data_IF_344350259004
#
_entry.id   IF_344350259004
#
_cell.length_a   1.000
_cell.length_b   1.000
_cell.length_c   1.000
_cell.angle_alpha   90.00
_cell.angle_beta   90.00
_cell.angle_gamma   90.00
#
_symmetry.space_group_name_H-M   'P 1'
#
loop_
_entity.id
_entity.type
_entity.pdbx_description
1 polymer ?
#
# COMPACT_ATOMS: atom_id res chain seq x y z
N UNK A 1 8.04 -6.32 24.26
CA UNK A 1 8.55 -7.25 23.31
C UNK A 1 7.35 -7.14 22.50
N UNK A 2 7.04 -7.04 20.79
CA UNK A 2 6.26 -6.11 19.84
C UNK A 2 6.03 -7.42 19.35
N UNK A 3 4.93 -8.84 20.29
CA UNK A 3 4.27 -9.22 18.74
C UNK A 3 4.31 -9.01 17.87
N UNK A 4 4.72 -9.59 16.75
CA UNK A 4 4.30 -8.91 15.11
C UNK A 4 4.54 -10.41 14.47
N UNK A 5 3.52 -11.75 15.35
CA UNK A 5 3.22 -13.22 15.22
C UNK A 5 2.16 -12.92 14.17
N UNK A 6 2.52 -13.07 12.97
CA UNK A 6 2.48 -14.55 12.12
C UNK A 6 0.65 -14.74 12.18
N UNK A 7 0.22 -14.05 11.70
CA UNK A 7 -1.18 -14.45 11.50
C UNK A 7 -1.49 -14.64 9.95
N UNK A 8 -1.27 -15.83 9.19
CA UNK A 8 -2.15 -16.11 7.98
C UNK A 8 -1.70 -15.30 6.38
N UNK A 9 -0.42 -15.23 6.22
CA UNK A 9 0.51 -15.68 5.40
C UNK A 9 -0.08 -15.86 4.11
N UNK A 10 -1.41 -14.97 3.52
CA UNK A 10 -1.43 -15.17 2.03
C UNK A 10 -1.47 -13.33 1.65
N UNK A 11 -0.73 -13.47 0.41
CA UNK A 11 -0.71 -11.87 0.13
C UNK A 11 -1.96 -12.02 -1.14
N UNK A 12 -2.78 -10.87 -0.51
CA UNK A 12 -3.90 -10.44 -1.32
C UNK A 12 -3.33 -10.12 -2.40
N UNK A 13 -3.96 -10.61 -3.86
CA UNK A 13 -4.11 -9.62 -5.17
C UNK A 13 -5.08 -8.70 -5.35
N UNK A 14 -4.51 -7.45 -5.17
CA UNK A 14 -5.68 -6.35 -5.45
C UNK A 14 -5.55 -5.75 -6.48
N UNK A 15 -6.13 -5.43 -7.50
CA UNK A 15 -6.34 -4.29 -8.14
C UNK A 15 -6.73 -2.95 -7.58
N UNK A 16 -5.77 -1.86 -7.53
CA UNK A 16 -5.73 -0.53 -6.99
C UNK A 16 -6.96 0.54 -7.96
N UNK A 17 -7.92 0.59 -8.09
CA UNK A 17 -8.39 1.95 -8.41
C UNK A 17 -8.62 2.78 -7.90
N UNK A 18 -8.91 4.17 -8.82
CA UNK A 18 -8.93 5.36 -8.40
C UNK A 18 -9.61 5.81 -7.35
N UNK A 19 -10.47 4.96 -7.08
CA UNK A 19 -11.70 5.08 -5.62
C UNK A 19 -11.59 4.29 -4.71
N UNK A 20 -11.47 2.74 -5.37
CA UNK A 20 -11.85 1.52 -4.35
C UNK A 20 -10.57 0.49 -4.67
N UNK A 21 -11.14 -0.47 -4.22
CA UNK A 21 -10.02 -2.12 -5.07
C UNK A 21 -10.50 -2.83 -4.71
N UNK A 22 -10.41 -3.54 -6.22
CA UNK A 22 -10.76 -4.94 -6.63
C UNK A 22 -9.94 -5.94 -6.37
N UNK A 23 -10.45 -6.93 -5.42
CA UNK A 23 -9.90 -8.18 -4.54
C UNK A 23 -9.62 -9.21 -6.19
N UNK A 24 -8.99 -9.43 -6.36
CA UNK A 24 -8.40 -10.21 -7.72
C UNK A 24 -8.28 -11.78 -7.13
N UNK A 25 -7.46 -12.08 -5.92
CA UNK A 25 -7.08 -13.17 -5.01
C UNK A 25 -7.31 -12.84 -3.60
N UNK A 26 -8.29 -14.00 -2.72
CA UNK A 26 -8.13 -13.31 -1.08
C UNK A 26 -7.30 -13.57 -0.62
N UNK A 27 -7.14 -12.81 0.00
CA UNK A 27 -5.44 -12.89 1.18
C UNK A 27 -5.96 -12.13 1.98
N UNK A 28 -5.03 -11.83 2.85
CA UNK A 28 -4.36 -11.15 4.42
C UNK A 28 -3.83 -9.86 4.54
N UNK A 29 -3.21 -9.65 3.51
CA UNK A 29 -2.55 -8.73 3.50
C UNK A 29 -1.38 -8.35 2.20
N UNK A 30 -1.01 -7.45 1.92
CA UNK A 30 -0.22 -6.67 0.92
C UNK A 30 0.71 -5.96 1.08
N UNK A 31 1.77 -6.47 0.32
CA UNK A 31 2.76 -5.65 0.49
C UNK A 31 3.51 -4.79 0.00
N UNK A 32 4.56 -3.67 0.93
CA UNK A 32 4.48 -2.27 0.39
C UNK A 32 5.74 -2.64 -0.24
N UNK A 33 5.40 -1.49 -1.86
CA UNK A 33 6.30 -1.87 -2.56
C UNK A 33 7.70 -1.01 -2.72
N UNK A 34 7.67 -0.36 -1.64
CA UNK A 34 8.82 0.51 -1.22
C UNK A 34 9.38 -0.27 0.21
N UNK A 35 8.78 -0.65 0.90
CA UNK A 35 9.78 -0.80 2.18
C UNK A 35 9.33 -1.96 2.72
N UNK A 36 8.83 -3.04 1.41
CA UNK A 36 8.75 -4.76 1.87
C UNK A 36 7.79 -5.19 2.78
N UNK A 37 7.08 -4.12 3.67
CA UNK A 37 6.39 -4.55 5.08
C UNK A 37 4.96 -5.20 4.62
N UNK A 38 4.85 -5.92 5.15
CA UNK A 38 3.26 -6.59 5.16
C UNK A 38 2.09 -5.66 5.63
N UNK A 39 1.36 -5.51 5.01
CA UNK A 39 -0.04 -4.45 5.33
C UNK A 39 -1.55 -5.04 5.42
N UNK A 40 -1.74 -5.17 6.62
CA UNK A 40 -3.03 -6.00 6.44
C UNK A 40 -4.08 -4.92 5.87
N UNK A 41 -5.10 -5.86 4.80
CA UNK A 41 -6.31 -4.99 4.08
C UNK A 41 -6.85 -3.96 4.63
N UNK A 42 -7.12 -4.46 5.91
CA UNK A 42 -8.03 -3.70 7.03
C UNK A 42 -7.26 -2.28 6.95
N UNK A 43 -5.75 -2.21 7.31
CA UNK A 43 -4.85 -1.14 7.52
C UNK A 43 -4.35 -0.41 5.87
N UNK A 44 -4.97 -1.36 5.03
CA UNK A 44 -4.71 -0.79 3.86
C UNK A 44 -5.52 0.55 3.35
N UNK A 45 -4.24 1.75 3.94
CA UNK A 45 -5.04 3.53 3.50
C UNK A 45 -4.53 4.45 2.34
N UNK A 46 -3.07 3.89 2.31
CA UNK A 46 -2.48 4.47 1.25
C UNK A 46 -1.99 3.43 -0.03
N UNK A 47 -2.47 3.72 -1.16
CA UNK A 47 -2.14 3.22 -2.31
C UNK A 47 -2.03 4.08 -3.48
N UNK A 48 -1.25 3.89 -4.44
CA UNK A 48 -1.28 4.53 -6.18
C UNK A 48 -2.09 3.61 -7.02
N UNK A 49 -2.73 4.36 -7.78
CA UNK A 49 -3.18 3.41 -9.03
C UNK A 49 -2.58 3.64 -10.07
N UNK A 50 -1.89 4.77 -10.31
CA UNK A 50 -0.86 5.05 -11.50
C UNK A 50 0.06 3.98 -11.19
N UNK A 51 0.62 3.32 -10.49
CA UNK A 51 1.40 2.12 -10.13
C UNK A 51 1.11 1.00 -9.72
N UNK A 52 -0.38 0.79 -9.31
CA UNK A 52 -0.60 -0.10 -8.43
C UNK A 52 -0.01 -0.86 -7.17
N UNK A 53 0.74 0.07 -6.48
CA UNK A 53 1.60 0.15 -5.35
C UNK A 53 0.82 0.16 -4.04
N UNK A 54 0.60 -0.39 -3.07
CA UNK A 54 -0.07 -0.31 -2.10
C UNK A 54 1.38 0.50 -1.11
N UNK A 55 0.99 1.29 -0.05
CA UNK A 55 1.84 1.94 0.48
C UNK A 55 1.37 1.33 2.39
N UNK A 56 2.22 1.19 3.43
CA UNK A 56 2.06 0.95 4.51
C UNK A 56 1.67 2.44 5.50
N UNK A 57 2.75 3.63 5.09
CA UNK A 57 2.57 4.68 5.55
C UNK A 57 2.77 5.68 4.98
N UNK A 58 2.49 6.45 5.19
CA UNK A 58 2.04 8.36 5.00
C UNK A 58 3.60 8.82 4.01
N UNK A 59 4.74 8.20 5.38
CA UNK A 59 6.41 8.55 4.80
C UNK A 59 6.53 7.67 3.48
N UNK A 60 5.96 6.26 3.57
CA UNK A 60 6.47 5.37 2.42
C UNK A 60 5.40 5.66 0.40
N UNK A 61 4.48 6.51 0.67
CA UNK A 61 3.74 7.06 0.06
C UNK A 61 4.44 8.68 -0.26
N UNK A 62 5.16 9.18 0.09
CA UNK A 62 5.31 10.51 -0.16
C UNK A 62 6.76 10.12 -0.22
N UNK A 63 7.50 9.22 -0.27
CA UNK A 63 9.12 8.66 -0.81
C UNK A 63 8.29 8.05 -2.28
N UNK A 64 7.50 7.74 -2.50
CA UNK A 64 7.27 6.97 -3.62
C UNK A 64 6.85 8.39 -4.82
N UNK A 65 6.13 9.07 -4.20
CA UNK A 65 5.23 11.10 -4.77
C UNK A 65 7.03 11.49 -5.53
N UNK A 66 7.45 11.68 -4.07
CA UNK A 66 9.10 12.43 -4.84
C UNK A 66 9.78 11.51 -5.60
N UNK A 67 9.55 9.74 -5.37
CA UNK A 67 10.48 9.17 -6.62
C UNK A 67 9.86 9.23 -7.66
N UNK A 68 8.69 9.77 -7.96
CA UNK A 68 7.63 9.56 -9.33
C UNK A 68 7.95 11.41 -10.14
N UNK A 69 8.35 11.76 -9.24
CA UNK A 69 8.20 13.23 -9.24
C UNK A 69 7.02 14.01 -9.19
N UNK A 70 6.13 13.25 -8.76
CA UNK A 70 4.41 13.65 -8.76
C UNK A 70 4.45 14.63 -7.18
N UNK A 71 5.07 14.88 -6.83
CA UNK A 71 4.98 16.58 -6.14
C UNK A 71 4.06 17.16 -6.52
N UNK A 72 2.18 17.06 -6.44
CA UNK A 72 1.50 18.51 -6.89
C UNK A 72 2.14 19.26 -6.25
N UNK A 73 2.76 20.64 -6.43
CA UNK A 73 2.95 21.81 -6.27
C UNK A 73 1.60 22.38 -5.33
N UNK A 74 1.26 22.23 -4.06
CA UNK A 74 0.20 22.07 -3.05
C UNK A 74 0.15 24.10 -2.94
N UNK A 75 0.79 24.90 -3.67
CA UNK A 75 0.25 26.22 -3.73
C UNK A 75 -0.99 26.23 -4.06
N UNK A 76 -1.46 26.47 -2.90
CA UNK A 76 -2.66 27.09 -2.32
C UNK A 76 -2.92 28.98 -2.13
#
# INVERSE_FOLDING_TARGET
>A
MNLFEGHGNREAQIRYLDADFQILSPGSYVVCAISGKQIPLDELRYWSVARQEPYADAMTSLEADKRAGVLPNQKR
#
